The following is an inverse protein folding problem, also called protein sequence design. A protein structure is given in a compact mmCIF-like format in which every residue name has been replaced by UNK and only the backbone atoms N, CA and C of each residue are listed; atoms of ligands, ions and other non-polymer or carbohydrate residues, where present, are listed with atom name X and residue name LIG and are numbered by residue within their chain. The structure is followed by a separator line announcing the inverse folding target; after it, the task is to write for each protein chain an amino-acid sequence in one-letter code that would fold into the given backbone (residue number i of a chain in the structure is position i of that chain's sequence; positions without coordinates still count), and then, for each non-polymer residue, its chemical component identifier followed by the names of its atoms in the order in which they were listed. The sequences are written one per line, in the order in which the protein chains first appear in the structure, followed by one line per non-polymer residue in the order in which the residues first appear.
data_IF_033659988879
#
_entry.id   IF_033659988879
#
_cell.length_a   1.000
_cell.length_b   1.000
_cell.length_c   1.000
_cell.angle_alpha   90.00
_cell.angle_beta   90.00
_cell.angle_gamma   90.00
#
_symmetry.space_group_name_H-M   'P 1'
#
loop_
_entity.id
_entity.type
_entity.pdbx_description
1 polymer ?
#
# COMPACT_ATOMS: atom_id res chain seq x y z
N UNK A 1 -23.87 -7.65 7.87
CA UNK A 1 -23.07 -6.09 8.27
C UNK A 1 -23.74 -5.07 6.70
N UNK A 2 -24.11 -4.25 7.30
CA UNK A 2 -24.00 -3.26 5.54
C UNK A 2 -22.66 -2.83 5.15
N UNK A 3 -22.89 -2.41 4.07
CA UNK A 3 -21.61 -2.30 3.38
C UNK A 3 -21.08 -0.77 3.78
N UNK A 4 -21.87 -0.15 3.99
CA UNK A 4 -21.88 1.52 4.03
C UNK A 4 -21.09 1.49 5.69
N UNK A 5 -20.97 0.57 6.38
CA UNK A 5 -20.51 0.53 7.52
C UNK A 5 -18.96 -0.11 7.85
N UNK A 6 -19.10 -1.09 6.54
CA UNK A 6 -17.45 -1.83 6.24
C UNK A 6 -16.44 -0.72 5.46
N UNK A 7 -17.08 -0.05 4.87
CA UNK A 7 -16.31 0.92 3.93
C UNK A 7 -15.91 2.19 5.23
N UNK A 8 -17.25 2.71 5.86
CA UNK A 8 -17.06 3.71 7.13
C UNK A 8 -15.86 3.00 7.76
N UNK A 9 -15.64 1.95 8.46
CA UNK A 9 -14.55 1.23 9.32
C UNK A 9 -13.39 1.29 8.28
N UNK A 10 -13.12 1.27 7.06
CA UNK A 10 -11.81 0.87 6.17
C UNK A 10 -11.28 2.09 6.18
N UNK A 11 -12.36 3.34 5.77
CA UNK A 11 -11.78 4.75 5.73
C UNK A 11 -11.18 5.00 6.83
N UNK A 12 -12.26 5.10 8.15
CA UNK A 12 -11.69 5.46 9.43
C UNK A 12 -9.82 4.90 9.84
N UNK A 13 -9.88 3.94 9.14
CA UNK A 13 -8.69 3.07 9.63
C UNK A 13 -7.60 3.70 8.51
N UNK A 14 -8.08 3.89 7.47
CA UNK A 14 -6.64 4.36 6.40
C UNK A 14 -6.62 5.29 6.53
N UNK A 15 -7.32 5.96 7.07
CA UNK A 15 -7.15 7.72 7.20
C UNK A 15 -6.48 8.41 8.59
N UNK A 16 -5.97 7.32 9.32
CA UNK A 16 -5.20 7.06 10.80
C UNK A 16 -3.91 6.62 10.05
N UNK A 17 -3.80 5.26 9.21
CA UNK A 17 -2.46 5.18 8.97
C UNK A 17 -1.95 6.10 8.18
N UNK A 18 -2.47 7.04 6.86
CA UNK A 18 -2.04 8.21 6.17
C UNK A 18 -1.44 9.02 7.06
N UNK A 19 -1.97 9.61 8.03
CA UNK A 19 -1.51 10.36 9.14
C UNK A 19 -0.46 10.71 10.42
N UNK A 20 -0.60 9.14 10.57
CA UNK A 20 0.45 8.28 11.16
C UNK A 20 2.00 8.60 10.50
N UNK A 21 1.31 8.21 8.76
CA UNK A 21 3.19 8.28 8.04
C UNK A 21 3.94 9.39 8.57
N UNK A 22 3.35 10.43 8.57
CA UNK A 22 3.99 11.88 8.68
C UNK A 22 4.83 12.22 9.38
N UNK A 23 4.37 11.32 11.14
CA UNK A 23 4.72 11.40 12.03
C UNK A 23 6.04 10.58 12.81
N UNK A 24 6.18 9.79 11.30
CA UNK A 24 7.95 9.34 11.50
C UNK A 24 9.30 10.09 11.00
N UNK A 25 8.24 10.93 10.14
CA UNK A 25 9.50 11.82 9.70
C UNK A 25 10.24 13.12 10.99
N UNK A 26 11.71 12.35 11.35
CA UNK A 26 12.57 13.11 12.34
C UNK A 26 13.22 13.85 11.70
N UNK A 27 12.73 15.10 12.37
CA UNK A 27 13.27 16.91 11.57
C UNK A 27 14.68 16.25 12.74
N UNK A 28 16.09 17.27 12.25
CA UNK A 28 16.85 17.48 12.97
C UNK A 28 16.73 18.76 14.17
N UNK A 29 17.37 18.03 15.56
CA UNK A 29 17.08 18.66 16.45
C UNK A 29 17.22 20.16 16.79
N UNK A 30 18.97 19.71 16.06
CA UNK A 30 20.05 20.92 16.41
C UNK A 30 20.23 21.93 14.91
N UNK A 31 19.74 21.57 14.02
CA UNK A 31 20.28 21.49 12.54
C UNK A 31 18.86 22.46 11.79
N UNK A 32 18.54 24.05 12.07
CA UNK A 32 17.66 24.41 11.40
C UNK A 32 18.36 25.00 10.03
N UNK A 33 19.61 24.67 9.37
CA UNK A 33 19.92 25.05 7.78
C UNK A 33 19.30 24.28 7.20
N UNK A 34 19.04 24.94 5.97
CA UNK A 34 18.84 24.66 4.36
C UNK A 34 19.17 22.83 4.34
N UNK A 35 19.79 22.84 4.81
CA UNK A 35 21.19 21.31 4.71
C UNK A 35 20.49 20.43 5.67
N UNK A 36 19.81 20.63 6.40
CA UNK A 36 19.28 19.54 7.18
C UNK A 36 17.91 18.76 6.75
N UNK A 37 17.57 19.28 5.27
CA UNK A 37 16.70 19.13 4.43
C UNK A 37 17.19 18.35 3.94
N UNK A 38 18.20 17.89 3.31
CA UNK A 38 18.60 16.87 2.67
C UNK A 38 19.00 15.35 3.62
N UNK A 39 19.50 15.67 4.56
CA UNK A 39 19.67 14.49 5.77
C UNK A 39 18.51 13.84 6.01
N UNK A 40 16.78 14.49 6.19
CA UNK A 40 15.69 13.62 5.74
C UNK A 40 15.27 13.33 4.96
N UNK A 41 16.09 13.77 3.84
CA UNK A 41 15.23 13.39 2.30
C UNK A 41 15.10 11.85 2.21
N UNK A 42 15.90 11.02 2.63
CA UNK A 42 15.25 9.21 2.89
C UNK A 42 14.05 9.21 3.08
N UNK A 43 14.07 9.81 4.50
CA UNK A 43 12.86 9.64 5.16
C UNK A 43 11.76 10.04 4.58
N UNK A 44 11.45 11.49 4.03
CA UNK A 44 10.81 11.77 3.45
C UNK A 44 10.10 11.32 1.97
N UNK A 45 11.25 11.02 1.60
CA UNK A 45 10.80 10.02 0.15
C UNK A 45 10.33 8.43 0.34
N UNK A 46 10.64 7.87 1.23
CA UNK A 46 10.21 6.64 2.07
C UNK A 46 8.55 6.82 2.47
N UNK A 47 8.51 8.14 3.42
CA UNK A 47 7.12 8.77 3.36
C UNK A 47 6.59 8.82 2.10
N UNK A 48 6.82 9.66 1.24
CA UNK A 48 6.01 9.71 -0.07
C UNK A 48 5.71 8.50 -1.14
N UNK A 49 6.78 7.73 -0.84
CA UNK A 49 6.11 6.40 -1.56
C UNK A 49 4.89 5.47 -1.10
N UNK A 50 5.07 5.66 0.23
CA UNK A 50 4.45 4.51 1.32
C UNK A 50 2.55 5.14 1.14
N UNK A 51 2.62 6.46 1.33
CA UNK A 51 1.67 7.57 1.43
C UNK A 51 0.47 7.23 -0.19
N UNK A 52 1.58 7.17 -1.47
CA UNK A 52 1.56 7.16 -2.14
C UNK A 52 0.60 5.24 -2.54
N UNK A 53 1.08 4.81 -2.10
CA UNK A 53 0.95 2.97 -2.20
C UNK A 53 -0.48 2.86 -1.46
N UNK A 54 -0.47 3.69 -0.64
CA UNK A 54 -1.83 3.83 0.49
C UNK A 54 -2.76 4.27 -0.10
N UNK A 55 -2.94 5.43 -0.86
CA UNK A 55 -3.83 5.93 -1.24
C UNK A 55 -4.28 5.46 -2.63
N UNK A 56 -3.28 4.54 -3.33
CA UNK A 56 -4.06 4.32 -4.95
C UNK A 56 -4.70 2.98 -4.44
N UNK A 57 -3.88 2.40 -3.16
CA UNK A 57 -5.28 1.23 -2.34
C UNK A 57 -6.06 1.50 -2.15
N UNK A 58 -6.61 2.12 -1.20
CA UNK A 58 -7.69 3.18 -0.87
C UNK A 58 -8.77 3.55 -1.75
N UNK A 59 -7.94 4.37 -3.24
CA UNK A 59 -8.74 4.79 -4.37
C UNK A 59 -9.77 3.12 -5.06
N UNK A 60 -8.78 2.00 -5.20
CA UNK A 60 -9.31 0.50 -5.64
C UNK A 60 -10.15 -0.45 -4.81
N UNK A 61 -9.84 0.37 -3.50
CA UNK A 61 -10.89 -0.32 -2.50
C UNK A 61 -12.06 0.40 -2.52
N UNK A 62 -12.12 1.96 -2.93
CA UNK A 62 -13.51 2.81 -2.96
C UNK A 62 -13.85 2.18 -4.54
N UNK A 63 -13.13 2.00 -5.42
CA UNK A 63 -13.62 1.58 -6.90
C UNK A 63 -14.52 0.19 -6.90
N UNK A 64 -13.98 -0.97 -5.91
CA UNK A 64 -14.31 -2.23 -5.93
C UNK A 64 -15.62 -2.21 -5.25
N UNK A 65 -15.83 -1.45 -4.07
CA UNK A 65 -16.72 -1.80 -3.24
C UNK A 65 -18.19 -0.64 -3.78
N UNK A 66 -17.89 0.63 -4.53
CA UNK A 66 -18.90 0.86 -5.53
C UNK A 66 -19.84 -0.11 -6.21
N UNK A 67 -19.30 -1.11 -6.43
CA UNK A 67 -19.81 -2.28 -6.75
C UNK A 67 -20.41 -3.40 -6.32
N UNK A 68 -20.22 -3.25 -4.78
CA UNK A 68 -20.54 -4.38 -4.26
C UNK A 68 -21.85 -4.59 -3.33
N UNK A 69 -22.81 -5.51 -4.01
CA UNK A 69 -24.45 -5.24 -3.21
C UNK A 69 -24.04 -6.51 -1.91
N UNK A 70 -23.63 -7.25 -1.99
CA UNK A 70 -23.72 -8.37 -0.73
C UNK A 70 -22.46 -8.49 0.07
N UNK A 71 -22.48 -8.51 0.91
CA UNK A 71 -21.11 -8.55 1.85
C UNK A 71 -21.38 -10.04 3.17
N UNK A 72 -20.76 -10.86 3.10
CA UNK A 72 -20.90 -11.74 4.16
C UNK A 72 -19.67 -11.75 5.18
N UNK A 73 -19.75 -12.68 5.73
CA UNK A 73 -18.57 -13.05 7.13
C UNK A 73 -16.95 -12.91 6.63
N UNK A 74 -16.84 -13.47 5.31
CA UNK A 74 -15.71 -13.97 4.73
C UNK A 74 -15.09 -12.47 4.17
N UNK A 75 -15.93 -11.61 3.40
CA UNK A 75 -15.91 -10.42 3.02
C UNK A 75 -14.92 -9.66 4.22
N UNK A 76 -16.01 -9.25 5.33
CA UNK A 76 -15.37 -9.20 6.79
C UNK A 76 -14.09 -9.04 7.07
N UNK A 77 -13.83 -10.35 7.19
CA UNK A 77 -12.09 -11.09 7.75
C UNK A 77 -11.42 -10.64 6.52
N UNK A 78 -11.69 -10.64 5.45
CA UNK A 78 -10.64 -10.48 4.41
C UNK A 78 -10.04 -9.29 4.34
N UNK A 79 -11.30 -8.32 4.69
CA UNK A 79 -10.79 -6.71 4.90
C UNK A 79 -10.20 -6.06 6.17
N UNK A 80 -10.64 -7.39 7.37
CA UNK A 80 -9.32 -6.96 8.84
C UNK A 80 -8.23 -7.27 8.47
N UNK A 81 -8.18 -8.35 7.68
CA UNK A 81 -6.36 -8.86 7.10
C UNK A 81 -5.88 -7.85 6.59
N UNK A 82 -6.58 -7.18 5.60
CA UNK A 82 -5.79 -5.81 4.87
C UNK A 82 -5.57 -4.40 5.13
N UNK A 83 -6.72 -4.10 6.40
CA UNK A 83 -6.75 -3.58 7.14
C UNK A 83 -5.60 -4.00 8.35
N UNK A 84 -4.96 -5.10 8.70
CA UNK A 84 -4.06 -5.30 9.41
C UNK A 84 -2.22 -5.09 8.90
N UNK A 85 -2.37 -5.63 7.57
CA UNK A 85 -0.91 -5.09 6.82
C UNK A 85 -1.01 -3.79 6.44
N UNK A 86 -2.46 -2.84 6.08
CA UNK A 86 -2.25 -1.75 6.15
C UNK A 86 -1.47 -0.90 7.71
N UNK A 87 -1.82 -1.63 8.66
CA UNK A 87 -1.70 -0.67 10.08
C UNK A 87 -0.04 -1.11 10.26
N UNK A 88 0.59 -2.06 9.91
CA UNK A 88 2.18 -2.17 9.61
C UNK A 88 3.03 -1.34 8.82
N UNK A 89 2.12 -0.79 8.04
CA UNK A 89 3.35 -0.29 6.46
C UNK A 89 4.16 0.78 7.31
N UNK A 90 3.03 1.96 8.29
CA UNK A 90 4.28 2.81 8.85
C UNK A 90 5.71 2.63 9.24
N UNK A 91 5.34 1.55 10.40
CA UNK A 91 6.93 1.25 10.73
C UNK A 91 7.89 0.66 10.11
N UNK A 92 7.48 0.06 8.99
CA UNK A 92 8.23 -0.56 8.11
C UNK A 92 8.62 0.36 6.76
N UNK A 93 7.53 1.81 6.90
CA UNK A 93 8.26 3.09 6.15
C UNK A 93 9.12 3.53 6.94
N UNK A 94 9.28 3.78 8.05
CA UNK A 94 9.89 4.31 8.93
C UNK A 94 11.30 3.82 9.17
N UNK A 95 11.05 2.84 9.40
CA UNK A 95 12.51 1.56 9.50
C UNK A 95 13.59 1.87 8.23
N UNK A 96 12.69 1.82 7.03
CA UNK A 96 13.58 1.76 5.67
C UNK A 96 13.96 2.88 5.27
N UNK A 97 13.33 4.10 5.70
CA UNK A 97 13.51 5.52 5.65
C UNK A 97 14.71 5.69 6.38
N UNK A 98 15.12 5.42 7.47
CA UNK A 98 16.25 5.63 8.32
C UNK A 98 17.85 5.10 7.77
N UNK A 99 17.57 3.87 6.68
CA UNK A 99 18.89 3.64 6.07
C UNK A 99 17.75 3.21 4.60
N UNK A 100 18.43 3.79 4.06
CA UNK A 100 17.80 3.30 2.49
C UNK A 100 18.28 2.04 1.70
N UNK A 101 20.01 1.68 1.97
CA UNK A 101 20.94 0.75 2.26
C UNK A 101 20.44 -0.38 2.99
N UNK A 102 20.31 -0.44 4.17
CA UNK A 102 19.82 -1.11 5.12
C UNK A 102 18.88 -2.66 4.56
N UNK A 103 19.50 -3.76 3.61
CA UNK A 103 19.11 -4.80 3.44
C UNK A 103 18.13 -5.11 4.46
N UNK A 104 18.46 -5.29 5.39
CA UNK A 104 17.21 -5.98 6.27
C UNK A 104 15.97 -5.06 7.08
N UNK A 105 16.03 -3.55 6.66
CA UNK A 105 15.17 -3.04 6.66
C UNK A 105 14.52 -2.84 5.21
N UNK A 106 14.63 -2.92 4.35
CA UNK A 106 14.21 -2.75 3.35
C UNK A 106 13.86 -4.25 2.47
N UNK A 107 14.00 -5.41 3.13
CA UNK A 107 13.61 -6.84 3.05
C UNK A 107 12.13 -6.64 3.87
N UNK A 108 12.13 -6.19 5.27
CA UNK A 108 11.15 -6.21 6.00
C UNK A 108 9.95 -5.71 5.13
N UNK A 109 10.01 -4.50 4.78
CA UNK A 109 9.37 -3.17 3.88
C UNK A 109 8.70 -4.06 2.57
N UNK A 110 9.33 -4.62 1.87
CA UNK A 110 9.67 -5.51 0.67
C UNK A 110 8.19 -6.46 1.02
N UNK A 111 8.47 -7.46 2.18
CA UNK A 111 7.64 -8.34 2.83
C UNK A 111 6.38 -8.00 3.12
N UNK A 112 6.08 -6.62 4.01
CA UNK A 112 5.07 -6.13 4.36
C UNK A 112 4.05 -5.83 3.34
N UNK A 113 4.44 -5.04 1.95
CA UNK A 113 4.30 -5.01 0.76
C UNK A 113 3.65 -5.98 -0.29
N UNK A 114 4.05 -7.25 -0.12
CA UNK A 114 3.62 -8.37 -0.25
C UNK A 114 2.69 -8.80 -0.06
N UNK A 115 2.71 -8.93 1.57
CA UNK A 115 1.70 -9.50 2.37
C UNK A 115 0.43 -8.45 2.36
N UNK A 116 0.23 -7.49 2.28
CA UNK A 116 -0.48 -6.42 2.08
C UNK A 116 -1.41 -6.49 0.18
N UNK A 117 -0.57 -6.79 -0.53
CA UNK A 117 -1.28 -7.17 -1.51
C UNK A 117 -1.99 -8.53 -2.06
N UNK A 118 -1.40 -9.16 -1.13
CA UNK A 118 -1.98 -10.81 -0.98
C UNK A 118 -3.23 -10.08 -0.41
N UNK A 119 -3.44 -9.65 0.43
CA UNK A 119 -4.32 -9.55 1.04
C UNK A 119 -5.66 -8.59 0.66
N UNK A 120 -5.03 -7.52 0.18
CA UNK A 120 -6.00 -6.70 -1.03
C UNK A 120 -6.57 -8.10 -1.90
N UNK A 121 -5.86 -9.31 -3.09
CA UNK A 121 -6.16 -9.93 -3.71
C UNK A 121 -7.17 -10.64 -3.22
N UNK A 122 -7.41 -11.34 -1.89
CA UNK A 122 -7.91 -12.53 -1.34
C UNK A 122 -9.40 -11.39 -0.44
N UNK A 123 -9.25 -9.77 -0.38
CA UNK A 123 -10.25 -9.50 -0.18
C UNK A 123 -10.95 -9.31 -1.38
N UNK A 124 -10.35 -9.16 -2.81
CA UNK A 124 -10.96 -8.67 -3.94
C UNK A 124 -11.64 -10.12 -4.26
N UNK A 125 -11.01 -11.52 -4.57
CA UNK A 125 -11.46 -12.40 -4.74
C UNK A 125 -12.86 -13.28 -3.58
N UNK A 126 -12.58 -12.30 -2.29
CA UNK A 126 -13.83 -12.66 -1.51
C UNK A 126 -15.38 -12.18 -1.80
N UNK A 127 -14.78 -10.90 -2.65
CA UNK A 127 -15.70 -10.13 -3.13
C UNK A 127 -16.63 -10.18 -4.52
N UNK A 128 -15.87 -11.06 -5.37
CA UNK A 128 -15.98 -10.83 -6.54
C UNK A 128 -16.75 -12.85 -6.17
N UNK A 129 -16.29 -13.05 -6.04
CA UNK A 129 -16.92 -14.71 -5.53
C UNK A 129 -18.34 -14.53 -5.46
N UNK A 130 -18.91 -13.41 -4.34
CA UNK A 130 -20.46 -13.30 -4.19
C UNK A 130 -21.21 -11.68 -4.58
N UNK A 131 -20.24 -11.40 -5.64
CA UNK A 131 -20.68 -10.13 -6.44
C UNK A 131 -20.36 -10.49 -7.91
N UNK A 132 -20.81 -11.37 -8.11
CA UNK A 132 -20.60 -11.86 -9.80
C UNK A 132 -20.72 -11.10 -10.88
N UNK A 133 -21.04 -9.74 -11.12
CA UNK A 133 -21.50 -8.33 -11.77
C UNK A 133 -19.63 -8.03 -11.74
N UNK A 134 -18.60 -8.03 -10.63
CA UNK A 134 -17.71 -7.42 -10.93
C UNK A 134 -16.78 -8.84 -11.03
N UNK A 135 -15.70 -8.25 -12.11
CA UNK A 135 -14.72 -9.19 -12.55
C UNK A 135 -13.83 -8.63 -12.16
N UNK A 136 -13.12 -10.11 -11.76
CA UNK A 136 -11.58 -10.34 -11.31
C UNK A 136 -10.52 -9.24 -12.35
N UNK A 137 -9.53 -9.04 -11.49
CA UNK A 137 -8.72 -8.73 -11.59
C UNK A 137 -7.16 -9.70 -11.91
N UNK A 138 -7.20 -10.94 -11.93
CA UNK A 138 -6.15 -11.85 -11.79
C UNK A 138 -4.86 -11.76 -13.00
N UNK A 139 -5.39 -10.99 -13.60
CA UNK A 139 -4.11 -10.76 -14.49
C UNK A 139 -3.04 -9.65 -14.27
N UNK A 140 -3.84 -8.62 -13.38
CA UNK A 140 -2.89 -7.54 -12.97
C UNK A 140 -2.50 -7.78 -11.55
N UNK A 141 -3.61 -8.44 -10.90
CA UNK A 141 -2.61 -9.03 -9.80
C UNK A 141 -1.16 -10.07 -10.03
N UNK A 142 -1.35 -10.77 -10.62
CA UNK A 142 -0.22 -12.16 -11.03
C UNK A 142 0.66 -11.18 -11.59
N UNK A 143 0.27 -10.44 -12.49
CA UNK A 143 1.60 -9.10 -12.47
C UNK A 143 2.18 -7.97 -11.31
N UNK A 144 1.19 -7.44 -11.11
CA UNK A 144 1.45 -6.91 -9.67
C UNK A 144 2.85 -7.72 -8.46
N UNK A 145 2.00 -9.25 -8.10
CA UNK A 145 2.78 -10.50 -7.64
C UNK A 145 4.29 -10.73 -8.30
N UNK A 146 4.41 -10.40 -9.38
CA UNK A 146 5.59 -11.16 -10.04
C UNK A 146 6.65 -9.45 -9.93
N UNK A 147 5.85 -8.53 -9.98
CA UNK A 147 6.75 -7.56 -9.43
C UNK A 147 7.30 -7.46 -8.22
N UNK A 148 6.59 -7.81 -7.52
CA UNK A 148 6.94 -8.12 -6.04
C UNK A 148 7.68 -9.03 -5.67
N UNK A 149 7.60 -10.18 -5.75
CA UNK A 149 8.65 -10.63 -6.20
C UNK A 149 9.95 -10.74 -6.67
N UNK A 150 9.80 -10.20 -8.13
CA UNK A 150 11.45 -9.84 -8.31
C UNK A 150 11.68 -8.13 -7.88
N UNK A 151 10.89 -7.75 -6.99
CA UNK A 151 11.34 -6.47 -6.25
C UNK A 151 12.18 -6.86 -4.96
N UNK A 152 11.93 -8.29 -4.34
CA UNK A 152 12.26 -8.38 -3.40
C UNK A 152 13.49 -9.39 -3.71
N UNK A 153 13.84 -9.86 -4.71
CA UNK A 153 14.86 -10.85 -5.38
C UNK A 153 16.34 -9.65 -5.50
N UNK A 154 15.76 -8.75 -6.03
CA UNK A 154 16.86 -7.86 -6.24
C UNK A 154 17.03 -7.04 -4.95
N UNK A 155 16.18 -6.39 -4.28
CA UNK A 155 16.41 -6.05 -3.09
C UNK A 155 17.47 -6.30 -1.84
N UNK A 156 17.69 -8.12 -2.10
CA UNK A 156 18.71 -8.95 -1.45
C UNK A 156 20.24 -8.16 -2.31
N UNK A 157 20.17 -7.84 -3.20
CA UNK A 157 21.74 -7.38 -3.44
C UNK A 157 21.60 -5.71 -3.75
N UNK A 158 20.66 -5.03 -3.94
CA UNK A 158 19.99 -3.50 -4.01
C UNK A 158 19.08 -3.03 -3.06
N UNK A 159 19.30 -3.06 -2.19
CA UNK A 159 18.29 -2.66 -1.17
C UNK A 159 16.96 -1.30 -1.47
N UNK A 160 17.79 -0.13 -2.22
CA UNK A 160 17.39 0.69 -2.62
C UNK A 160 16.03 0.59 -3.74
N UNK A 161 16.02 -0.31 -4.56
CA UNK A 161 15.43 -1.34 -5.47
C UNK A 161 13.88 -1.21 -5.00
N UNK A 162 13.78 -1.02 -3.81
CA UNK A 162 12.38 -1.72 -3.60
C UNK A 162 11.34 -0.50 -3.26
N UNK A 163 12.27 0.73 -3.69
CA UNK A 163 11.18 2.15 -4.25
C UNK A 163 10.88 1.86 -5.26
N UNK A 164 11.56 1.61 -6.41
CA UNK A 164 11.24 1.47 -8.16
C UNK A 164 10.23 0.41 -7.78
N UNK A 165 10.86 -1.00 -7.15
CA UNK A 165 9.39 -2.04 -7.57
C UNK A 165 8.25 -1.36 -6.58
N UNK A 166 8.00 -0.42 -5.79
CA UNK A 166 7.20 0.18 -5.14
C UNK A 166 6.03 1.34 -6.54
N UNK A 167 6.58 1.79 -7.01
CA UNK A 167 6.07 2.64 -8.00
C UNK A 167 5.76 1.82 -9.20
N UNK A 168 6.64 1.34 -9.66
CA UNK A 168 6.48 0.10 -10.56
C UNK A 168 4.57 -0.17 -10.36
N UNK A 169 4.64 -0.98 -8.69
CA UNK A 169 3.09 -1.17 -8.72
C UNK A 169 2.18 -0.42 -8.49
N UNK A 170 2.67 0.56 -7.78
CA UNK A 170 1.46 1.92 -8.06
C UNK A 170 1.07 2.44 -9.15
N UNK A 171 2.18 2.49 -10.09
CA UNK A 171 1.63 3.15 -11.62
C UNK A 171 0.75 1.99 -12.21
N UNK A 172 1.31 0.86 -11.65
CA UNK A 172 0.59 -0.54 -12.17
C UNK A 172 -1.34 -0.32 -11.91
N UNK A 173 -1.20 -0.04 -10.62
CA UNK A 173 -2.63 0.41 -10.13
C UNK A 173 -3.34 1.48 -10.06
N UNK A 174 -2.90 3.10 -10.19
CA UNK A 174 -3.29 3.78 -10.72
C UNK A 174 -3.55 4.19 -11.79
N UNK A 175 -2.73 3.61 -12.82
CA UNK A 175 -2.96 3.84 -14.26
C UNK A 175 -4.35 3.91 -14.76
N UNK A 176 -5.14 3.05 -14.39
CA UNK A 176 -6.12 2.01 -14.73
C UNK A 176 -7.23 3.56 -14.88
N UNK A 177 -7.38 4.06 -13.41
CA UNK A 177 -8.14 4.81 -13.14
C UNK A 177 -7.89 6.56 -13.88
N UNK A 178 -6.72 6.94 -13.87
CA UNK A 178 -5.56 8.04 -14.70
C UNK A 178 -6.62 8.49 -16.44
N UNK A 179 -6.48 7.40 -16.46
CA UNK A 179 -7.04 7.25 -17.88
C UNK A 179 -8.65 6.86 -18.14
N UNK A 180 -9.63 6.32 -17.24
CA UNK A 180 -10.89 5.81 -17.63
C UNK A 180 -12.01 7.11 -17.02
N UNK A 181 -11.15 8.19 -16.47
CA UNK A 181 -12.15 9.36 -16.13
C UNK A 181 -12.32 10.48 -17.13
N UNK A 182 -11.93 10.01 -18.62
CA UNK A 182 -12.27 11.03 -19.82
C UNK A 182 -13.59 10.56 -20.61
N UNK A 183 -14.84 10.82 -19.47
CA UNK A 183 -15.83 10.50 -20.23
C UNK A 183 -16.76 11.44 -19.38
#
# INVERSE_FOLDING_TARGET
MKKERLEAFTDGVLAIVLTILVLEIHLPATDHTPRALIEIAPEFLAYVFSFILIATMWVNHHYLFLQVNRINNRVIWANIILLFWSTILPATTAWVGTDIHSQTAAIVYAINIVFYNIAFAFLRESVTRINTIIKPKRGTELLSFGINILTLGVTLFWPPFVFIGLITNVLLWALPHLVTDKD
#
